data_IF_784225215646
#
_entry.id   IF_784225215646
#
_cell.length_a   1.000
_cell.length_b   1.000
_cell.length_c   1.000
_cell.angle_alpha   90.00
_cell.angle_beta   90.00
_cell.angle_gamma   90.00
#
_symmetry.space_group_name_H-M   'P 1'
#
loop_
_entity.id
_entity.type
_entity.pdbx_description
1 polymer ?
#
# COMPACT_ATOMS: atom_id res chain seq x y z
N UNK A 1 -23.33 -6.22 -12.51
CA UNK A 1 -23.04 -4.49 -11.89
C UNK A 1 -22.44 -4.17 -10.39
N UNK A 2 -21.05 -3.90 -10.25
CA UNK A 2 -20.08 -4.13 -9.24
C UNK A 2 -19.93 -2.56 -8.59
N UNK A 3 -19.81 -2.67 -7.21
CA UNK A 3 -19.95 -1.70 -6.60
C UNK A 3 -19.31 0.02 -6.75
N UNK A 4 -18.59 -0.59 -8.52
CA UNK A 4 -17.91 0.93 -8.91
C UNK A 4 -19.03 1.10 -9.37
N UNK A 5 -19.94 0.84 -10.35
CA UNK A 5 -21.44 1.34 -10.86
C UNK A 5 -22.53 2.14 -9.94
N UNK A 6 -22.35 1.98 -8.65
CA UNK A 6 -23.24 2.33 -7.76
C UNK A 6 -22.39 4.23 -7.27
N UNK A 7 -21.20 4.02 -7.62
CA UNK A 7 -20.20 5.39 -6.61
C UNK A 7 -20.29 6.82 -8.03
N UNK A 8 -20.19 6.17 -9.05
CA UNK A 8 -20.48 6.81 -10.59
C UNK A 8 -21.81 7.26 -10.57
N UNK A 9 -22.69 7.12 -10.14
CA UNK A 9 -24.46 7.20 -11.09
C UNK A 9 -24.79 8.19 -10.54
N UNK A 10 -25.27 8.75 -9.07
CA UNK A 10 -26.40 9.89 -8.59
C UNK A 10 -25.64 10.40 -7.37
N UNK A 11 -25.19 11.64 -7.51
CA UNK A 11 -25.02 12.93 -7.02
C UNK A 11 -26.21 13.19 -7.12
N UNK A 12 -27.41 12.74 -7.31
CA UNK A 12 -28.50 12.92 -7.69
C UNK A 12 -30.21 12.43 -7.19
N UNK A 13 -29.96 11.45 -6.39
CA UNK A 13 -31.22 10.92 -5.84
C UNK A 13 -31.59 10.94 -4.60
N UNK A 14 -31.28 12.18 -3.82
CA UNK A 14 -30.62 12.31 -2.48
C UNK A 14 -31.80 12.40 -1.44
N UNK A 15 -32.98 12.11 -1.94
CA UNK A 15 -33.98 12.75 -0.26
C UNK A 15 -34.82 11.24 -0.35
N UNK A 16 -35.12 10.14 -1.61
CA UNK A 16 -36.37 9.11 -1.48
C UNK A 16 -36.17 7.52 -1.45
N UNK A 17 -34.47 7.30 -1.00
CA UNK A 17 -34.00 6.37 -1.07
C UNK A 17 -33.44 5.45 0.29
N UNK A 18 -33.73 6.27 1.02
CA UNK A 18 -32.91 5.92 2.47
C UNK A 18 -33.82 4.94 3.29
N UNK A 19 -34.61 4.08 2.64
CA UNK A 19 -35.67 3.54 3.48
C UNK A 19 -35.72 2.01 2.97
N UNK A 20 -35.27 1.25 1.84
CA UNK A 20 -34.89 0.43 0.85
C UNK A 20 -33.08 -0.20 0.63
N UNK A 21 -32.00 0.18 1.51
CA UNK A 21 -31.50 -0.15 1.22
C UNK A 21 -30.71 -1.62 2.01
N UNK A 22 -30.62 -3.00 1.73
CA UNK A 22 -30.74 -4.08 2.54
C UNK A 22 -29.59 -3.82 3.37
N UNK A 23 -29.96 -3.73 5.01
CA UNK A 23 -28.74 -3.69 5.76
C UNK A 23 -27.85 -4.80 5.56
N UNK A 24 -26.26 -4.10 4.45
CA UNK A 24 -24.88 -5.19 4.12
C UNK A 24 -24.86 -5.33 5.82
N UNK A 25 -24.88 -6.75 6.07
CA UNK A 25 -24.51 -7.87 6.97
C UNK A 25 -22.59 -7.92 7.05
N UNK A 26 -22.15 -7.84 8.25
CA UNK A 26 -20.58 -7.58 8.46
C UNK A 26 -20.04 -8.53 7.34
N UNK A 27 -20.66 -9.88 7.38
CA UNK A 27 -20.24 -11.02 6.31
C UNK A 27 -20.34 -10.72 4.99
N UNK A 28 -20.96 -9.97 4.49
CA UNK A 28 -21.16 -9.07 3.32
C UNK A 28 -20.24 -8.55 2.77
N UNK A 29 -19.39 -7.79 4.02
CA UNK A 29 -18.54 -6.87 4.11
C UNK A 29 -17.42 -7.34 3.58
N UNK A 30 -16.71 -8.59 4.48
CA UNK A 30 -15.96 -8.79 4.67
C UNK A 30 -15.75 -9.92 3.17
N UNK A 31 -16.75 -10.83 2.91
CA UNK A 31 -16.71 -11.01 1.28
C UNK A 31 -16.01 -10.23 0.27
N UNK A 32 -16.61 -9.00 0.93
CA UNK A 32 -16.36 -7.54 -0.31
C UNK A 32 -14.72 -7.37 0.01
N UNK A 33 -14.34 -6.97 0.97
CA UNK A 33 -12.76 -6.76 1.38
C UNK A 33 -11.84 -8.10 1.15
N UNK A 34 -12.19 -9.44 1.03
CA UNK A 34 -11.16 -10.29 0.94
C UNK A 34 -11.31 -10.33 -0.97
N UNK A 35 -12.76 -9.73 -1.86
CA UNK A 35 -12.54 -9.73 -3.17
C UNK A 35 -11.83 -8.73 -3.72
N UNK A 36 -11.73 -7.66 -2.95
CA UNK A 36 -10.82 -6.53 -3.08
C UNK A 36 -9.50 -7.04 -2.92
N UNK A 37 -8.84 -7.35 -1.54
CA UNK A 37 -7.74 -7.80 -1.48
C UNK A 37 -6.95 -8.60 -2.92
N UNK A 38 -7.77 -9.92 -3.30
CA UNK A 38 -7.19 -10.55 -4.05
C UNK A 38 -7.25 -8.95 -5.46
N UNK A 39 -8.53 -8.60 -6.00
CA UNK A 39 -8.62 -7.94 -7.23
C UNK A 39 -7.19 -6.70 -6.97
N UNK A 40 -6.67 -6.14 -5.80
CA UNK A 40 -5.78 -5.33 -5.74
C UNK A 40 -4.32 -5.76 -6.05
N UNK A 41 -4.05 -6.90 -6.22
CA UNK A 41 -2.56 -8.29 -5.84
C UNK A 41 -2.97 -7.88 -7.42
N UNK A 42 -4.00 -8.42 -8.59
CA UNK A 42 -3.71 -9.05 -9.58
C UNK A 42 -4.11 -7.22 -10.36
N UNK A 43 -4.26 -6.50 -9.83
CA UNK A 43 -4.32 -5.13 -10.40
C UNK A 43 -2.81 -4.71 -10.44
N UNK A 44 -1.94 -4.77 -9.49
CA UNK A 44 -0.68 -4.80 -9.49
C UNK A 44 0.28 -5.36 -10.37
N UNK A 45 -0.20 -6.87 -10.43
CA UNK A 45 0.58 -7.82 -11.81
C UNK A 45 0.31 -7.24 -13.21
N UNK A 46 -1.26 -6.80 -13.50
CA UNK A 46 -1.56 -6.05 -14.31
C UNK A 46 -1.13 -4.62 -14.87
N UNK A 47 0.19 -3.97 -13.96
CA UNK A 47 0.25 -2.81 -13.89
C UNK A 47 -0.61 -1.52 -13.90
N UNK A 48 -1.76 -1.71 -13.44
CA UNK A 48 -2.94 -0.81 -12.84
C UNK A 48 -2.62 -0.21 -11.17
N UNK A 49 -1.24 0.32 -11.18
CA UNK A 49 -0.82 0.41 -10.18
C UNK A 49 -1.63 2.28 -9.00
N UNK A 50 -2.19 2.84 -10.53
CA UNK A 50 -2.80 4.23 -10.00
C UNK A 50 -4.17 3.71 -9.34
N UNK A 51 -4.87 2.37 -9.99
CA UNK A 51 -6.30 2.11 -9.00
C UNK A 51 -5.90 1.50 -7.91
N UNK A 52 -4.81 0.14 -8.57
CA UNK A 52 -4.54 -0.58 -6.92
C UNK A 52 -4.41 0.42 -5.65
N UNK A 53 -3.67 1.35 -6.08
CA UNK A 53 -3.36 2.81 -4.82
C UNK A 53 -4.68 2.89 -4.43
N UNK A 54 -5.05 3.72 -5.54
CA UNK A 54 -6.53 4.47 -4.84
C UNK A 54 -7.27 3.69 -4.18
N UNK A 55 -7.79 2.26 -4.05
CA UNK A 55 -8.36 0.77 -3.38
C UNK A 55 -7.69 1.28 -1.94
N UNK A 56 -6.53 1.05 -2.16
CA UNK A 56 -5.34 1.27 -0.47
C UNK A 56 -6.07 2.60 -0.18
N UNK A 57 -5.66 3.68 -0.94
CA UNK A 57 -6.06 4.97 0.01
C UNK A 57 -7.85 4.89 0.82
N UNK A 58 -8.07 4.49 0.04
CA UNK A 58 -9.94 4.07 0.51
C UNK A 58 -9.74 3.31 2.28
N UNK A 59 -9.33 2.01 1.79
CA UNK A 59 -9.46 1.40 2.99
C UNK A 59 -8.70 2.49 4.16
N UNK A 60 -7.44 2.41 3.59
CA UNK A 60 -6.66 3.11 4.73
C UNK A 60 -7.12 4.00 5.58
N UNK A 61 -8.00 4.96 5.07
CA UNK A 61 -9.24 6.08 5.64
C UNK A 61 -9.85 5.58 6.11
N UNK A 62 -10.44 4.54 5.97
CA UNK A 62 -11.84 3.71 6.60
C UNK A 62 -11.13 2.64 7.77
N UNK A 63 -9.64 2.16 7.69
CA UNK A 63 -8.84 1.58 8.97
C UNK A 63 -9.00 2.81 10.20
N UNK A 64 -8.32 4.03 9.76
CA UNK A 64 -7.88 5.39 10.40
C UNK A 64 -9.28 5.58 11.29
N UNK A 65 -10.28 5.30 10.83
CA UNK A 65 -11.89 6.21 11.24
C UNK A 65 -12.30 5.25 12.12
N UNK A 66 -12.38 3.40 11.85
CA UNK A 66 -12.75 2.82 12.65
C UNK A 66 -12.12 2.76 13.97
N UNK A 67 -10.25 3.34 13.47
CA UNK A 67 -9.49 3.29 15.44
C UNK A 67 -9.76 4.18 16.47
N UNK A 68 -9.82 4.86 15.32
CA UNK A 68 -10.26 6.77 16.14
C UNK A 68 -11.68 6.29 16.77
N UNK A 69 -12.70 5.84 16.47
CA UNK A 69 -13.79 5.03 17.16
C UNK A 69 -13.83 4.17 17.83
N UNK A 70 -13.17 3.22 17.95
CA UNK A 70 -13.06 1.98 19.10
C UNK A 70 -12.00 3.14 20.09
N UNK A 71 -10.52 3.54 19.85
CA UNK A 71 -10.62 4.60 20.98
C UNK A 71 -10.93 5.33 21.32
N UNK A 72 -11.76 5.97 21.21
CA UNK A 72 -12.90 7.26 21.83
C UNK A 72 -13.83 6.46 22.37
N UNK A 73 -14.27 5.24 21.98
CA UNK A 73 -15.28 4.37 23.29
C UNK A 73 -14.34 3.71 24.28
N UNK A 74 -13.20 3.10 24.21
CA UNK A 74 -12.27 2.59 25.06
C UNK A 74 -11.62 3.65 26.47
N UNK A 75 -11.79 4.80 25.57
CA UNK A 75 -11.20 5.52 26.60
C UNK A 75 -12.45 6.52 27.28
N UNK A 76 -12.81 6.45 28.78
CA UNK A 76 -13.67 6.89 29.26
C UNK A 76 -14.07 8.35 29.26
N UNK A 77 -14.35 9.17 28.79
CA UNK A 77 -14.29 10.36 28.95
C UNK A 77 -14.63 11.44 30.09
N UNK A 78 -13.79 12.18 30.70
CA UNK A 78 -13.64 12.42 32.23
C UNK A 78 -14.90 13.11 32.48
N UNK A 79 -15.74 13.18 31.79
CA UNK A 79 -16.79 14.13 32.10
C UNK A 79 -17.90 13.33 32.42
N UNK A 80 -17.97 12.40 31.83
CA UNK A 80 -19.00 11.61 32.13
C UNK A 80 -20.49 11.21 31.28
N UNK A 81 -19.67 12.10 29.74
CA UNK A 81 -20.86 12.22 28.86
C UNK A 81 -20.06 11.19 27.52
N UNK A 82 -20.36 10.20 27.52
CA UNK A 82 -20.80 9.46 26.50
C UNK A 82 -20.88 10.28 24.94
N UNK A 83 -19.76 10.23 24.47
CA UNK A 83 -19.56 10.78 22.64
C UNK A 83 -20.54 9.80 22.53
N UNK A 84 -21.40 10.43 21.78
CA UNK A 84 -22.71 9.70 21.38
C UNK A 84 -22.02 8.73 20.06
N UNK A 85 -21.42 7.76 19.60
CA UNK A 85 -21.07 6.77 18.91
C UNK A 85 -21.06 5.08 19.42
N UNK A 86 -22.00 4.53 18.55
CA UNK A 86 -22.14 3.57 18.94
C UNK A 86 -22.57 2.74 20.14
N UNK A 87 -23.48 1.46 20.30
CA UNK A 87 -24.05 0.61 21.00
C UNK A 87 -23.09 -0.09 21.80
N UNK A 88 -22.98 -0.48 23.06
CA UNK A 88 -21.86 -1.50 23.41
C UNK A 88 -22.03 -2.86 22.92
N UNK A 89 -23.29 -3.25 21.85
CA UNK A 89 -23.13 -4.67 20.85
C UNK A 89 -22.94 -4.15 19.83
N UNK A 90 -22.42 -3.11 19.62
CA UNK A 90 -21.89 -2.42 17.75
C UNK A 90 -20.44 -2.65 18.19
N UNK A 91 -19.36 -2.73 19.09
CA UNK A 91 -18.04 -3.02 19.48
C UNK A 91 -17.60 -3.86 18.86
N UNK A 92 -17.61 -5.28 18.96
CA UNK A 92 -17.14 -6.36 18.82
C UNK A 92 -17.15 -6.02 16.91
N UNK A 93 -17.91 -6.09 16.28
CA UNK A 93 -18.21 -5.76 14.47
C UNK A 93 -17.76 -4.86 14.77
N UNK A 94 -17.23 -3.71 14.91
CA UNK A 94 -16.30 -2.26 14.44
C UNK A 94 -14.92 -3.20 14.98
N UNK A 95 -14.49 -3.68 15.68
CA UNK A 95 -13.17 -4.17 16.03
C UNK A 95 -12.70 -5.73 15.15
N UNK A 96 -13.92 -6.37 14.87
CA UNK A 96 -13.72 -7.70 13.67
C UNK A 96 -13.25 -6.96 12.27
N UNK A 97 -13.99 -5.72 12.02
CA UNK A 97 -14.23 -4.89 10.30
C UNK A 97 -12.95 -4.83 11.29
N UNK A 98 -12.04 -3.37 11.67
CA UNK A 98 -10.80 -3.06 12.01
C UNK A 98 -9.90 -4.06 11.60
N UNK A 99 -9.67 -5.18 12.30
CA UNK A 99 -8.95 -6.81 11.77
C UNK A 99 -8.53 -6.60 10.44
N UNK A 100 -9.82 -6.43 10.04
CA UNK A 100 -10.14 -7.07 8.23
C UNK A 100 -9.21 -5.83 7.96
N UNK A 101 -9.36 -4.43 8.06
CA UNK A 101 -8.77 -3.61 7.34
C UNK A 101 -7.78 -3.11 7.63
N UNK A 102 -7.22 -3.51 8.51
CA UNK A 102 -5.79 -4.10 9.44
C UNK A 102 -5.03 -5.12 8.02
N UNK A 103 -5.77 -6.15 8.19
CA UNK A 103 -5.10 -7.29 7.53
C UNK A 103 -4.67 -7.16 5.65
N UNK A 104 -5.94 -6.21 5.13
CA UNK A 104 -5.79 -5.67 4.13
C UNK A 104 -4.38 -4.69 3.56
N UNK A 105 -4.48 -4.15 4.86
CA UNK A 105 -3.23 -2.82 4.36
C UNK A 105 -1.82 -3.84 4.33
N UNK A 106 -1.63 -4.98 5.58
CA UNK A 106 -0.64 -5.25 5.14
C UNK A 106 -0.29 -5.80 3.87
N UNK A 107 -1.21 -7.09 3.58
CA UNK A 107 -0.99 -7.89 2.97
C UNK A 107 -0.71 -7.26 0.99
N UNK A 108 -1.50 -5.68 1.43
CA UNK A 108 -1.49 -4.81 -0.25
C UNK A 108 0.05 -4.05 -0.05
N UNK A 109 0.67 -3.77 1.02
CA UNK A 109 1.52 -3.47 1.27
C UNK A 109 3.02 -4.84 1.18
N UNK A 110 2.82 -5.80 1.42
CA UNK A 110 3.38 -7.18 1.22
C UNK A 110 3.67 -7.57 0.17
N UNK A 111 2.55 -7.22 -0.89
CA UNK A 111 2.32 -7.86 -2.55
C UNK A 111 2.94 -6.46 -3.33
N UNK A 112 3.03 -5.60 -2.52
CA UNK A 112 4.08 -4.42 -3.32
C UNK A 112 5.15 -4.78 -3.21
N UNK A 113 5.84 -5.23 -1.80
CA UNK A 113 7.13 -5.57 -1.57
C UNK A 113 7.34 -6.63 -2.54
N UNK A 114 6.52 -7.26 -2.37
CA UNK A 114 6.93 -8.57 -3.16
C UNK A 114 6.94 -8.54 -5.07
N UNK A 115 6.17 -7.68 -5.24
CA UNK A 115 6.44 -7.32 -6.88
C UNK A 115 7.43 -6.43 -7.10
N UNK A 116 8.14 -5.03 -6.25
CA UNK A 116 8.72 -4.66 -6.14
C UNK A 116 10.14 -5.35 -6.17
N UNK A 117 10.41 -6.25 -5.25
CA UNK A 117 11.69 -6.99 -5.44
C UNK A 117 11.57 -7.88 -6.45
N UNK A 118 11.01 -8.58 -6.97
CA UNK A 118 10.81 -9.62 -8.16
C UNK A 118 11.52 -8.22 -9.37
N UNK A 119 11.14 -7.28 -9.53
CA UNK A 119 11.38 -6.26 -10.76
C UNK A 119 12.99 -5.87 -10.49
N UNK A 120 13.16 -6.05 -8.93
CA UNK A 120 14.54 -6.02 -9.47
C UNK A 120 15.45 -6.86 -9.40
N UNK A 121 14.79 -7.68 -8.81
CA UNK A 121 15.51 -9.05 -8.96
C UNK A 121 16.17 -9.38 -10.41
N UNK A 122 14.60 -9.16 -11.72
CA UNK A 122 15.02 -9.28 -12.66
C UNK A 122 15.65 -8.81 -13.63
N UNK A 123 16.11 -7.27 -13.22
CA UNK A 123 16.92 -6.33 -13.26
C UNK A 123 18.46 -6.57 -13.02
N UNK A 124 18.47 -7.33 -11.79
CA UNK A 124 20.03 -8.09 -11.51
C UNK A 124 20.33 -9.21 -12.20
N UNK A 125 19.39 -10.30 -12.68
CA UNK A 125 19.76 -11.42 -12.96
C UNK A 125 19.75 -11.24 -14.77
N UNK A 126 19.40 -10.12 -15.40
CA UNK A 126 19.80 -10.31 -16.55
C UNK A 126 21.05 -9.48 -16.72
N UNK A 127 21.12 -8.55 -15.95
CA UNK A 127 22.71 -8.00 -15.76
C UNK A 127 24.04 -8.92 -15.47
N UNK A 128 23.86 -10.09 -15.20
CA UNK A 128 24.91 -11.05 -15.16
C UNK A 128 25.28 -11.50 -16.11
N UNK A 129 24.35 -11.76 -17.30
CA UNK A 129 24.40 -12.45 -18.59
C UNK A 129 26.21 -11.12 -19.36
N UNK A 130 26.54 -9.99 -18.66
CA UNK A 130 28.01 -9.90 -19.49
C UNK A 130 27.96 -8.94 -21.18
N UNK A 131 26.59 -8.62 -21.92
CA UNK A 131 26.69 -8.08 -22.63
C UNK A 131 26.17 -6.66 -22.49
N UNK A 132 26.84 -5.93 -23.69
CA UNK A 132 26.55 -4.41 -23.70
C UNK A 132 25.10 -4.23 -23.62
N UNK A 133 24.04 -4.92 -23.99
CA UNK A 133 23.12 -5.40 -24.44
C UNK A 133 22.12 -5.59 -23.04
N UNK A 134 22.80 -5.94 -22.57
CA UNK A 134 22.05 -7.04 -20.93
C UNK A 134 22.65 -5.91 -19.76
N UNK A 135 23.32 -4.84 -20.10
CA UNK A 135 23.76 -4.13 -18.99
C UNK A 135 23.03 -2.42 -19.34
N UNK A 136 22.80 -2.43 -20.43
CA UNK A 136 21.77 -1.10 -21.11
C UNK A 136 20.04 -1.84 -20.53
N UNK A 137 19.75 -3.11 -20.92
CA UNK A 137 18.38 -3.41 -20.65
C UNK A 137 18.22 -3.55 -18.75
N UNK A 138 19.03 -4.14 -18.21
CA UNK A 138 19.20 -4.00 -16.98
C UNK A 138 19.13 -3.24 -16.18
N UNK A 139 19.77 -1.75 -16.57
CA UNK A 139 19.45 -0.28 -15.81
C UNK A 139 18.53 0.25 -16.30
N UNK A 140 17.75 0.07 -17.40
CA UNK A 140 16.14 0.38 -17.68
C UNK A 140 15.43 -0.04 -16.87
N UNK A 141 15.41 -1.72 -16.74
CA UNK A 141 14.47 -2.05 -16.12
C UNK A 141 14.86 -1.44 -14.36
N UNK A 142 15.88 -1.56 -13.75
CA UNK A 142 16.16 -0.94 -12.47
C UNK A 142 15.75 0.69 -12.16
N UNK A 143 16.10 1.62 -12.90
CA UNK A 143 15.49 2.46 -13.10
C UNK A 143 13.78 2.56 -12.99
N UNK A 144 13.38 1.92 -14.08
CA UNK A 144 11.67 1.17 -14.26
C UNK A 144 11.21 1.14 -12.94
N UNK A 145 12.02 0.37 -12.01
CA UNK A 145 11.41 -0.27 -10.74
C UNK A 145 11.75 1.28 -9.32
N UNK A 146 13.05 1.68 -9.57
CA UNK A 146 13.05 2.99 -8.94
C UNK A 146 11.91 3.64 -8.99
N UNK A 147 11.53 4.29 -10.12
CA UNK A 147 10.58 5.32 -10.29
C UNK A 147 9.09 5.10 -9.84
N UNK A 148 9.14 3.50 -9.85
CA UNK A 148 7.37 3.31 -9.31
C UNK A 148 7.76 3.21 -8.10
N UNK A 149 8.77 2.86 -7.57
CA UNK A 149 8.53 2.85 -5.80
C UNK A 149 8.92 4.12 -5.39
N UNK A 150 9.59 5.01 -6.20
CA UNK A 150 9.19 6.62 -5.62
C UNK A 150 8.00 6.97 -5.90
N UNK A 151 7.39 7.26 -6.77
CA UNK A 151 5.78 6.99 -6.74
C UNK A 151 4.91 6.67 -5.80
N UNK A 152 5.01 5.47 -5.39
CA UNK A 152 3.88 5.00 -4.23
C UNK A 152 4.52 6.03 -3.41
N UNK A 153 6.00 5.72 -2.83
CA UNK A 153 6.33 7.02 -1.76
C UNK A 153 5.95 8.28 -1.52
N UNK A 154 5.94 8.61 -3.08
CA UNK A 154 5.09 9.96 -2.78
C UNK A 154 3.79 9.99 -2.85
N UNK A 155 3.23 9.12 -3.29
CA UNK A 155 1.77 9.01 -2.95
C UNK A 155 1.21 8.92 -1.38
N UNK A 156 1.81 8.12 -0.61
CA UNK A 156 1.98 7.87 0.48
C UNK A 156 2.31 9.33 1.24
N UNK A 157 3.45 9.64 0.83
CA UNK A 157 3.56 11.30 1.17
C UNK A 157 2.72 11.90 1.00
N UNK A 158 1.55 12.37 0.11
CA UNK A 158 0.78 13.56 -0.38
C UNK A 158 -0.75 13.29 -0.06
N UNK A 159 -1.12 11.73 -0.14
CA UNK A 159 -2.39 11.25 -0.15
C UNK A 159 -2.18 11.18 1.48
N UNK A 160 -1.60 10.27 2.18
CA UNK A 160 -1.86 9.88 3.80
C UNK A 160 -1.44 10.22 4.44
N UNK A 161 -0.48 11.48 4.49
CA UNK A 161 0.26 12.19 5.55
C UNK A 161 -0.42 12.65 6.94
N UNK A 162 -0.36 12.59 7.75
CA UNK A 162 -1.28 12.96 9.09
C UNK A 162 -0.89 14.88 8.65
N UNK A 163 -2.63 15.26 9.04
CA UNK A 163 -2.58 16.74 8.63
C UNK A 163 -3.06 16.92 9.51
N UNK A 164 -2.38 18.46 10.60
CA UNK A 164 -2.84 18.74 11.83
C UNK A 164 -4.88 19.09 11.19
N UNK A 165 -5.38 18.97 12.41
CA UNK A 165 -6.82 18.39 12.60
C UNK A 165 -7.27 19.84 12.58
N UNK A 166 -7.84 20.83 12.47
CA UNK A 166 -8.00 22.50 12.59
C UNK A 166 -8.48 23.05 13.75
N UNK A 167 -9.08 21.97 14.56
CA UNK A 167 -9.03 21.90 15.95
C UNK A 167 -8.65 20.91 17.32
N UNK A 168 -7.35 20.27 16.92
CA UNK A 168 -6.92 19.16 17.74
C UNK A 168 -5.24 18.62 17.46
N UNK A 169 -4.97 17.98 18.45
CA UNK A 169 -3.57 17.01 18.22
C UNK A 169 -3.75 15.99 17.48
N UNK A 170 -2.63 16.28 16.25
CA UNK A 170 -2.54 15.35 15.31
C UNK A 170 -2.75 13.92 16.15
N UNK A 171 -3.43 13.14 15.20
CA UNK A 171 -4.19 12.15 15.24
C UNK A 171 -2.52 10.65 15.37
N UNK A 172 -2.51 10.56 16.65
CA UNK A 172 -1.64 9.27 16.80
C UNK A 172 -1.54 8.09 16.19
N UNK A 173 -2.86 7.51 15.77
CA UNK A 173 -3.24 5.81 15.08
C UNK A 173 -2.90 6.83 13.55
N UNK A 174 -3.19 7.55 13.00
CA UNK A 174 -2.65 7.85 11.73
C UNK A 174 -1.15 7.86 11.71
N UNK A 175 -0.52 8.78 12.60
CA UNK A 175 0.87 8.86 12.46
C UNK A 175 1.30 7.35 12.28
N UNK A 176 1.64 6.49 13.40
CA UNK A 176 1.45 5.05 13.37
C UNK A 176 1.17 4.98 12.08
N UNK A 177 0.16 4.54 11.56
CA UNK A 177 -0.40 3.68 10.46
C UNK A 177 0.71 4.54 8.99
N UNK A 178 0.76 5.58 8.72
CA UNK A 178 1.90 6.29 7.83
C UNK A 178 3.13 5.82 8.04
N UNK A 179 3.85 5.79 9.44
CA UNK A 179 5.04 5.63 9.26
C UNK A 179 5.04 4.18 9.20
N UNK A 180 4.55 3.12 9.36
CA UNK A 180 4.56 1.78 9.01
C UNK A 180 4.44 1.55 7.29
N UNK A 181 3.28 2.07 6.82
CA UNK A 181 3.20 2.53 5.00
C UNK A 181 5.09 2.67 4.75
N UNK A 182 5.07 4.36 5.25
CA UNK A 182 6.83 4.58 4.65
C UNK A 182 7.85 3.68 4.87
N UNK A 183 7.98 2.63 5.88
CA UNK A 183 9.15 2.08 6.45
C UNK A 183 9.15 0.65 5.74
N UNK A 184 7.69 0.31 5.18
CA UNK A 184 7.98 -1.30 4.71
C UNK A 184 8.25 -1.07 3.11
N UNK A 185 7.94 0.17 2.61
CA UNK A 185 8.55 0.37 1.27
C UNK A 185 10.13 0.98 0.99
N UNK A 186 10.28 1.66 1.85
CA UNK A 186 11.61 2.06 2.15
C UNK A 186 12.98 1.01 2.17
N UNK A 187 12.14 0.27 3.39
CA UNK A 187 13.55 -0.93 3.38
C UNK A 187 13.78 -1.72 2.06
N UNK A 188 12.22 -2.15 1.01
CA UNK A 188 12.58 -2.39 -0.01
C UNK A 188 13.04 -2.44 -1.14
N UNK A 189 12.96 -0.40 -1.23
CA UNK A 189 14.23 0.07 -2.10
C UNK A 189 15.23 0.35 -1.63
N UNK A 190 16.04 0.27 0.48
CA UNK A 190 16.88 0.09 0.21
C UNK A 190 17.42 -1.44 -0.36
N UNK A 191 16.70 -2.12 0.23
CA UNK A 191 17.36 -3.83 -0.35
C UNK A 191 17.40 -3.99 -1.92
N UNK A 192 16.58 -3.56 -2.66
CA UNK A 192 16.85 -3.54 -3.52
C UNK A 192 18.21 -2.73 -4.17
N UNK A 193 18.45 -1.36 -3.96
CA UNK A 193 19.55 -0.43 -4.29
C UNK A 193 21.02 -1.30 -3.81
N UNK A 194 20.90 -2.24 -2.51
CA UNK A 194 21.57 -2.45 -2.16
C UNK A 194 22.15 -4.02 -3.16
N UNK A 195 21.37 -5.10 -3.17
CA UNK A 195 21.39 -5.71 -4.40
C UNK A 195 22.20 -5.31 -5.68
N UNK A 196 21.23 -4.25 -6.31
CA UNK A 196 21.93 -3.97 -7.88
C UNK A 196 23.17 -3.60 -7.27
N UNK A 197 23.52 -2.68 -6.62
CA UNK A 197 24.63 -1.94 -6.64
C UNK A 197 25.98 -3.10 -6.12
N UNK A 198 25.93 -4.17 -5.62
CA UNK A 198 26.60 -5.11 -5.47
C UNK A 198 26.90 -6.12 -6.53
N UNK A 199 25.68 -6.47 -7.59
CA UNK A 199 25.75 -6.90 -9.06
C UNK A 199 26.69 -6.02 -9.31
N UNK A 200 26.59 -5.09 -9.87
CA UNK A 200 27.13 -4.12 -10.32
C UNK A 200 28.91 -4.16 -9.94
N UNK A 201 28.84 -3.88 -8.82
CA UNK A 201 30.26 -4.23 -8.49
C UNK A 201 31.01 -5.63 -8.92
N UNK A 202 30.42 -6.30 -8.69
CA UNK A 202 31.11 -7.66 -9.00
C UNK A 202 31.38 -7.53 -10.58
N UNK A 203 30.54 -7.25 -11.42
CA UNK A 203 30.47 -7.32 -12.84
C UNK A 203 31.61 -6.64 -12.98
N UNK A 204 31.92 -5.34 -12.47
CA UNK A 204 32.67 -4.16 -12.57
C UNK A 204 34.51 -4.72 -12.75
N UNK A 205 34.17 -6.09 -11.74
CA UNK A 205 35.53 -5.97 -11.11
C UNK A 205 36.43 -7.21 -11.94
N UNK A 206 34.92 -7.91 -12.05
CA UNK A 206 35.13 -9.29 -13.43
C UNK A 206 35.66 -9.14 -14.67
N UNK A 207 34.74 -7.59 -15.15
CA UNK A 207 35.49 -7.47 -16.61
C UNK A 207 36.43 -6.61 -16.85
N UNK A 208 37.19 -5.75 -15.76
CA UNK A 208 38.49 -5.17 -15.23
C UNK A 208 39.46 -6.44 -15.19
N UNK A 209 39.09 -7.73 -15.03
CA UNK A 209 40.34 -8.89 -14.85
C UNK A 209 40.30 -9.49 -16.17
N UNK A 210 39.38 -9.48 -16.67
CA UNK A 210 39.53 -9.78 -18.22
C UNK A 210 40.26 -9.31 -19.24
N UNK A 211 39.81 -8.09 -19.08
CA UNK A 211 40.96 -6.91 -19.76
C UNK A 211 42.77 -6.99 -19.51
N UNK A 212 42.40 -7.42 -17.89
CA UNK A 212 44.32 -7.82 -17.92
C UNK A 212 44.55 -8.73 -18.49
N UNK A 213 44.02 -9.74 -18.52
CA UNK A 213 44.27 -11.40 -19.03
C UNK A 213 44.39 -10.65 -20.21
N UNK A 214 43.69 -10.14 -21.22
CA UNK A 214 44.06 -9.81 -22.41
C UNK A 214 45.00 -9.13 -23.11
N UNK A 215 45.46 -8.23 -22.26
CA UNK A 215 46.59 -7.32 -22.06
C UNK A 215 48.04 -8.26 -22.01
N UNK A 216 47.92 -9.70 -21.61
CA UNK A 216 49.04 -10.58 -21.26
C UNK A 216 49.43 -11.87 -22.21
N UNK A 217 48.28 -11.60 -23.28
CA UNK A 217 48.48 -12.51 -24.73
C UNK A 217 48.58 -11.89 -25.89
#
# INVERSE_FOLDING_TARGET
MGILDIFFRKNTLKNELIEIMPKISNEQILQQLDALSISTKELIGKHKHKIAFSIFCYLFMYDLKLRTKVANYLIPNPDGNQIKGYSEDDIPDIIELQSYFNNFRVTYLSDLSVYFSELYQVASEILEEETDKNIALSTQLFNAAHQLDKWYMNQIKERLAPKEDKNGPINEHHVQLYDQCLAVLDEVKEAGFICFTKVLHANRNEFSKRIEKQKIT
#
